data_IF_053855411413
#
_entry.id   IF_053855411413
#
_cell.length_a   1.000
_cell.length_b   1.000
_cell.length_c   1.000
_cell.angle_alpha   90.00
_cell.angle_beta   90.00
_cell.angle_gamma   90.00
#
_symmetry.space_group_name_H-M   'P 1'
#
loop_
_entity.id
_entity.type
_entity.pdbx_description
1 polymer ?
#
# COMPACT_ATOMS: atom_id res chain seq x y z
N UNK A 1 -25.10 -49.18 -36.76
CA UNK A 1 -24.88 -48.65 -35.64
C UNK A 1 -25.85 -47.55 -35.14
N UNK A 2 -26.67 -47.84 -34.08
CA UNK A 2 -27.26 -46.70 -33.48
C UNK A 2 -26.58 -46.03 -32.69
N UNK A 3 -26.26 -44.97 -32.80
CA UNK A 3 -25.88 -43.97 -31.32
C UNK A 3 -26.89 -43.69 -30.61
N UNK A 4 -26.85 -44.19 -29.37
CA UNK A 4 -28.26 -44.31 -28.70
C UNK A 4 -28.74 -43.03 -28.14
N UNK A 5 -29.80 -42.75 -27.86
CA UNK A 5 -30.62 -41.45 -27.87
C UNK A 5 -29.69 -40.70 -26.54
N UNK A 6 -29.24 -41.85 -25.36
CA UNK A 6 -29.07 -41.21 -24.24
C UNK A 6 -27.39 -40.58 -24.39
N UNK A 7 -26.28 -40.72 -25.47
CA UNK A 7 -25.21 -41.01 -25.58
C UNK A 7 -25.30 -39.36 -26.30
N UNK A 8 -26.33 -38.82 -27.51
CA UNK A 8 -26.55 -37.57 -27.65
C UNK A 8 -26.85 -36.69 -26.46
N UNK A 9 -27.58 -36.64 -25.96
CA UNK A 9 -27.71 -36.03 -24.45
C UNK A 9 -26.60 -35.57 -23.28
N UNK A 10 -26.02 -36.50 -23.03
CA UNK A 10 -24.55 -36.32 -22.02
C UNK A 10 -23.65 -35.64 -22.94
N UNK A 11 -23.72 -35.23 -24.40
CA UNK A 11 -22.18 -34.73 -24.74
C UNK A 11 -22.94 -33.37 -24.26
N UNK A 12 -24.15 -33.29 -24.60
CA UNK A 12 -25.13 -31.60 -24.68
C UNK A 12 -24.65 -31.40 -23.49
N UNK A 13 -25.20 -32.00 -22.24
CA UNK A 13 -25.12 -31.51 -20.48
C UNK A 13 -23.56 -31.12 -20.25
N UNK A 14 -22.58 -31.86 -20.56
CA UNK A 14 -21.41 -32.35 -19.90
C UNK A 14 -21.36 -30.74 -21.22
N UNK A 15 -21.11 -29.98 -22.35
CA UNK A 15 -20.39 -29.72 -23.02
C UNK A 15 -21.32 -28.12 -22.39
N UNK A 16 -22.36 -27.93 -22.13
CA UNK A 16 -22.86 -26.76 -21.61
C UNK A 16 -22.13 -26.42 -19.93
N UNK A 17 -21.99 -27.16 -19.15
CA UNK A 17 -21.48 -27.24 -18.06
C UNK A 17 -19.89 -26.85 -17.93
N UNK A 18 -19.55 -27.41 -19.15
CA UNK A 18 -17.89 -26.46 -18.99
C UNK A 18 -18.03 -25.33 -19.53
N UNK A 19 -19.13 -24.93 -20.58
CA UNK A 19 -19.02 -23.20 -21.51
C UNK A 19 -19.69 -22.61 -20.05
N UNK A 20 -20.60 -22.84 -19.01
CA UNK A 20 -20.93 -22.58 -17.58
C UNK A 20 -19.54 -22.12 -16.76
N UNK A 21 -18.49 -23.62 -16.50
CA UNK A 21 -17.42 -22.98 -15.87
C UNK A 21 -16.44 -22.04 -16.92
N UNK A 22 -16.39 -22.00 -17.84
CA UNK A 22 -15.44 -20.87 -18.73
C UNK A 22 -15.94 -19.56 -18.59
N UNK A 23 -17.31 -19.50 -18.64
CA UNK A 23 -18.49 -18.22 -18.14
C UNK A 23 -17.92 -17.90 -16.73
N UNK A 24 -17.71 -18.73 -15.79
CA UNK A 24 -17.69 -18.06 -14.70
C UNK A 24 -16.15 -18.31 -14.07
N UNK A 25 -15.30 -18.54 -14.78
CA UNK A 25 -13.76 -18.06 -14.46
C UNK A 25 -13.26 -17.09 -15.23
N UNK A 26 -13.91 -16.55 -16.42
CA UNK A 26 -13.53 -14.81 -17.19
C UNK A 26 -13.80 -14.09 -16.10
N UNK A 27 -15.07 -13.63 -14.92
CA UNK A 27 -15.42 -12.94 -14.33
C UNK A 27 -14.01 -12.92 -12.87
N UNK A 28 -13.21 -14.05 -12.94
CA UNK A 28 -12.27 -14.09 -11.64
C UNK A 28 -11.45 -13.78 -12.37
N UNK A 29 -10.48 -13.97 -13.61
CA UNK A 29 -9.61 -13.20 -14.11
C UNK A 29 -9.37 -11.37 -14.13
N UNK A 30 -10.84 -11.03 -14.62
CA UNK A 30 -11.27 -9.82 -14.70
C UNK A 30 -11.31 -9.11 -13.52
N UNK A 31 -11.36 -9.91 -12.77
CA UNK A 31 -11.16 -9.25 -11.41
C UNK A 31 -9.91 -9.34 -10.55
N UNK A 32 -8.98 -10.18 -10.65
CA UNK A 32 -7.29 -10.11 -10.76
C UNK A 32 -6.35 -8.94 -10.67
N UNK A 33 -7.08 -8.24 -12.02
CA UNK A 33 -6.03 -7.48 -12.65
C UNK A 33 -6.43 -5.73 -11.90
N UNK A 34 -7.85 -5.59 -11.44
CA UNK A 34 -7.99 -4.35 -10.46
C UNK A 34 -7.19 -5.05 -9.48
N UNK A 35 -7.43 -6.18 -8.60
CA UNK A 35 -6.59 -6.19 -7.48
C UNK A 35 -5.27 -6.31 -7.49
N UNK A 36 -4.39 -6.65 -8.40
CA UNK A 36 -3.28 -6.72 -8.82
C UNK A 36 -2.78 -5.08 -9.10
N UNK A 37 -3.28 -3.94 -10.11
CA UNK A 37 -3.67 -2.66 -9.97
C UNK A 37 -3.49 -1.83 -8.39
N UNK A 38 -4.73 -2.49 -7.54
CA UNK A 38 -4.27 -1.82 -5.97
C UNK A 38 -3.93 -2.28 -5.62
N UNK A 39 -2.63 -3.52 -5.25
CA UNK A 39 -1.74 -4.01 -4.79
C UNK A 39 -0.58 -2.90 -5.25
N UNK A 40 -0.41 -2.94 -6.57
CA UNK A 40 0.82 -1.69 -6.59
C UNK A 40 0.68 -0.25 -6.01
N UNK A 41 -0.27 0.24 -6.63
CA UNK A 41 -0.58 1.32 -6.31
C UNK A 41 -0.43 1.87 -4.55
N UNK A 42 -1.01 0.30 -3.70
CA UNK A 42 -0.82 0.60 -2.47
C UNK A 42 0.54 0.48 -1.88
N UNK A 43 1.38 -0.37 -2.78
CA UNK A 43 2.90 -0.34 -2.73
C UNK A 43 3.56 0.81 -3.05
N UNK A 44 3.12 1.56 -3.88
CA UNK A 44 3.86 2.63 -4.39
C UNK A 44 3.50 4.04 -3.33
N UNK A 45 2.29 3.57 -2.27
CA UNK A 45 1.92 4.91 -1.79
C UNK A 45 2.31 4.25 -0.53
N UNK A 46 3.03 3.33 0.05
CA UNK A 46 3.57 3.00 1.37
C UNK A 46 5.29 3.33 1.19
N UNK A 47 5.80 2.87 -0.04
CA UNK A 47 7.19 3.50 -0.26
C UNK A 47 6.92 5.33 -0.21
N UNK A 48 5.87 6.06 -1.11
CA UNK A 48 5.77 7.31 -0.53
C UNK A 48 5.90 8.18 0.12
N UNK A 49 5.50 7.39 1.12
CA UNK A 49 5.11 7.14 2.91
C UNK A 49 5.81 7.38 3.42
N UNK A 50 6.71 6.19 3.55
CA UNK A 50 8.31 5.75 4.12
C UNK A 50 9.50 6.87 3.68
N UNK A 51 9.68 7.37 2.45
CA UNK A 51 10.35 8.54 1.76
C UNK A 51 10.23 9.84 2.63
N UNK A 52 8.60 9.88 2.92
CA UNK A 52 8.41 11.45 3.56
C UNK A 52 8.94 11.53 4.83
N UNK A 53 7.96 9.98 5.28
CA UNK A 53 8.76 10.15 6.78
C UNK A 53 10.09 10.53 7.13
N UNK A 54 11.05 9.92 5.70
CA UNK A 54 12.67 9.61 6.32
C UNK A 54 13.17 10.79 6.04
N UNK A 55 12.59 11.82 5.24
CA UNK A 55 12.83 13.36 5.61
C UNK A 55 12.56 14.42 6.34
N UNK A 56 11.40 13.64 6.65
CA UNK A 56 10.99 14.19 8.21
C UNK A 56 11.89 14.22 9.33
N UNK A 57 12.25 12.91 9.27
CA UNK A 57 13.28 12.47 10.09
C UNK A 57 14.40 13.52 10.38
N UNK A 58 14.86 13.35 8.98
CA UNK A 58 16.18 14.50 8.68
C UNK A 58 16.26 15.76 9.29
N UNK A 59 14.91 16.23 8.76
CA UNK A 59 14.65 17.33 9.23
C UNK A 59 14.24 18.15 10.82
N UNK A 60 14.00 16.72 11.26
CA UNK A 60 13.70 16.60 13.11
C UNK A 60 15.50 16.65 13.56
N UNK A 61 16.55 16.03 13.12
CA UNK A 61 17.80 16.21 13.24
C UNK A 61 18.45 17.16 13.00
N UNK A 62 18.56 18.04 12.10
CA UNK A 62 18.84 18.92 11.55
C UNK A 62 18.18 20.36 13.24
N UNK A 63 16.79 20.36 13.38
CA UNK A 63 16.67 20.89 14.48
C UNK A 63 17.50 20.98 15.74
N UNK A 64 17.42 19.69 15.88
CA UNK A 64 18.22 19.15 16.94
C UNK A 64 19.39 19.89 16.98
N UNK A 65 20.65 19.28 15.94
CA UNK A 65 22.07 20.05 15.79
C UNK A 65 21.84 21.41 15.59
N UNK A 66 20.43 21.95 15.54
CA UNK A 66 20.99 23.63 15.34
C UNK A 66 20.77 24.14 17.03
N UNK A 67 19.80 23.40 17.72
CA UNK A 67 19.30 23.44 19.17
C UNK A 67 20.55 23.23 20.18
N UNK A 68 21.18 22.08 19.70
CA UNK A 68 22.92 21.74 20.36
C UNK A 68 24.00 22.66 19.96
N UNK A 69 23.76 23.36 18.65
CA UNK A 69 24.77 24.31 18.62
C UNK A 69 25.24 25.81 19.59
N UNK A 70 23.21 25.91 19.47
CA UNK A 70 22.86 27.58 20.12
C UNK A 70 23.07 26.90 21.74
N UNK A 71 22.90 25.75 22.57
CA UNK A 71 23.30 25.39 23.71
C UNK A 71 25.02 25.40 24.44
N UNK A 72 25.97 25.24 23.19
CA UNK A 72 27.22 25.10 23.14
C UNK A 72 27.86 26.29 23.54
N UNK A 73 27.09 27.00 22.56
CA UNK A 73 27.48 28.44 22.29
C UNK A 73 27.38 29.13 23.61
N UNK A 74 26.08 29.08 24.10
CA UNK A 74 25.64 29.43 25.33
C UNK A 74 26.72 29.55 26.88
N UNK A 75 26.90 28.05 26.83
CA UNK A 75 28.54 26.95 27.14
C UNK A 75 29.16 27.84 27.72
N UNK A 76 29.90 28.38 26.41
CA UNK A 76 31.03 28.47 26.10
C UNK A 76 31.45 30.04 26.22
N UNK A 77 30.43 30.71 26.97
CA UNK A 77 30.60 31.87 27.42
C UNK A 77 31.96 33.11 27.93
N UNK A 78 32.81 32.68 27.49
CA UNK A 78 33.96 33.31 27.64
C UNK A 78 34.59 34.90 27.15
N UNK A 79 34.66 35.70 28.05
CA UNK A 79 34.31 37.14 27.75
C UNK A 79 34.98 38.13 26.52
N UNK A 80 35.93 37.43 25.58
CA UNK A 80 36.11 38.06 25.02
C UNK A 80 36.45 37.90 23.05
N UNK A 81 34.91 37.48 23.02
CA UNK A 81 34.68 37.39 21.48
C UNK A 81 33.29 37.84 21.17
N UNK A 82 32.85 38.54 22.07
CA UNK A 82 31.31 38.69 21.97
C UNK A 82 30.57 39.23 20.89
N UNK A 83 31.44 40.20 20.20
CA UNK A 83 30.36 41.00 18.82
C UNK A 83 30.50 39.47 17.69
N UNK A 84 31.12 39.08 17.38
CA UNK A 84 31.55 37.49 16.67
C UNK A 84 30.33 36.71 17.06
N UNK A 85 30.10 36.34 18.28
CA UNK A 85 29.76 35.77 19.04
C UNK A 85 28.31 35.76 18.89
N UNK A 86 27.82 37.11 19.05
CA UNK A 86 26.47 37.63 18.88
C UNK A 86 25.82 37.44 17.58
N UNK A 87 26.81 37.57 16.47
CA UNK A 87 26.16 37.92 14.29
C UNK A 87 25.98 35.90 14.37
N UNK A 88 27.09 35.00 14.90
CA UNK A 88 27.07 33.74 15.00
C UNK A 88 25.25 33.01 15.65
N UNK A 89 25.66 33.61 16.38
CA UNK A 89 24.22 33.05 17.66
C UNK A 89 22.97 33.79 17.05
N UNK A 90 23.04 34.54 16.52
CA UNK A 90 21.81 35.29 15.12
C UNK A 90 21.64 34.11 13.77
N UNK A 91 22.84 34.36 13.63
CA UNK A 91 22.90 32.89 12.54
C UNK A 91 22.21 31.79 12.84
N UNK A 92 22.55 31.36 14.21
CA UNK A 92 22.16 30.12 14.06
C UNK A 92 20.90 29.80 14.73
N UNK A 93 20.43 31.03 15.49
CA UNK A 93 19.01 30.98 15.29
C UNK A 93 18.06 31.45 14.32
N UNK A 94 18.39 31.71 13.03
CA UNK A 94 17.91 32.32 12.11
C UNK A 94 17.64 30.60 11.23
N UNK A 95 18.95 30.14 11.25
CA UNK A 95 19.23 28.35 10.91
C UNK A 95 18.13 27.29 11.20
N UNK A 96 18.39 27.32 12.92
CA UNK A 96 17.11 26.86 13.88
C UNK A 96 15.92 27.01 13.64
N UNK A 97 15.60 28.49 13.22
CA UNK A 97 14.28 28.76 12.67
C UNK A 97 13.16 28.39 11.48
N UNK A 98 14.15 28.42 10.83
CA UNK A 98 14.10 27.77 9.44
C UNK A 98 14.40 26.63 8.96
N UNK A 99 14.93 25.92 9.88
CA UNK A 99 14.85 24.06 9.88
C UNK A 99 13.53 23.64 10.53
N UNK A 100 13.14 24.49 11.40
CA UNK A 100 12.17 24.28 12.51
C UNK A 100 10.35 24.37 10.95
N UNK A 101 10.61 25.42 10.67
CA UNK A 101 9.72 25.55 9.20
C UNK A 101 9.67 24.25 8.70
N UNK A 102 10.83 24.57 7.86
CA UNK A 102 10.78 22.94 7.00
C UNK A 102 10.20 21.91 8.08
N UNK A 103 10.59 21.57 9.13
CA UNK A 103 10.38 19.74 9.60
C UNK A 103 8.84 20.39 9.86
N UNK A 104 8.52 21.10 9.92
CA UNK A 104 6.40 21.60 10.11
C UNK A 104 5.85 21.42 8.61
N UNK A 105 6.45 21.54 7.62
CA UNK A 105 6.10 21.52 6.47
C UNK A 105 6.40 20.03 6.02
N UNK A 106 7.40 18.93 6.28
CA UNK A 106 7.84 17.83 5.85
C UNK A 106 6.29 16.85 6.85
N UNK A 107 6.45 17.29 8.07
CA UNK A 107 5.63 16.45 9.18
C UNK A 107 4.09 16.73 8.49
N UNK A 108 3.62 17.80 7.99
CA UNK A 108 2.09 18.03 6.91
C UNK A 108 2.22 16.60 5.48
N UNK A 109 3.14 16.33 5.14
CA UNK A 109 3.23 15.96 4.20
C UNK A 109 3.33 14.55 4.77
N UNK A 110 4.38 14.09 5.14
CA UNK A 110 4.38 12.83 5.62
C UNK A 110 2.88 12.04 6.50
N UNK A 111 2.09 13.26 7.38
CA UNK A 111 0.68 12.59 7.41
C UNK A 111 -0.01 12.30 6.44
N UNK A 112 0.12 13.29 5.03
CA UNK A 112 -1.03 12.95 4.11
C UNK A 112 -0.71 12.27 3.09
N UNK A 113 1.00 11.60 2.93
CA UNK A 113 1.58 10.60 2.37
C UNK A 113 0.90 9.03 2.95
N UNK A 114 1.23 9.09 4.59
CA UNK A 114 0.42 8.26 5.32
C UNK A 114 -0.53 7.94 5.25
N UNK A 115 -1.75 9.01 5.19
CA UNK A 115 -2.92 8.95 5.32
C UNK A 115 -3.82 8.23 3.91
N UNK A 116 -3.02 8.85 2.39
CA UNK A 116 -2.85 8.17 1.30
C UNK A 116 -2.80 6.70 1.29
N UNK A 117 -1.45 6.43 1.86
CA UNK A 117 -0.58 4.75 2.21
C UNK A 117 -1.97 4.04 2.65
N UNK A 118 -2.40 4.50 3.91
CA UNK A 118 -3.78 4.28 4.59
C UNK A 118 -5.12 3.52 3.52
N UNK A 119 -5.28 4.41 2.91
CA UNK A 119 -6.45 4.42 2.36
C UNK A 119 -6.42 3.25 0.69
N UNK A 120 -5.21 3.60 0.34
CA UNK A 120 -4.54 2.66 -0.54
C UNK A 120 -4.26 1.17 0.17
N UNK A 121 -4.13 1.26 0.75
CA UNK A 121 -4.29 -0.55 1.66
C UNK A 121 -5.29 -0.67 1.96
N UNK A 122 -6.34 -0.13 2.20
CA UNK A 122 -7.76 -0.64 2.79
C UNK A 122 -8.52 -0.72 1.21
N UNK A 123 -8.18 -0.30 0.07
CA UNK A 123 -8.87 -0.25 -1.18
C UNK A 123 -8.37 -1.95 -1.36
N UNK A 124 -6.87 -2.21 -1.32
CA UNK A 124 -6.70 -3.69 -1.77
C UNK A 124 -7.48 -4.95 -0.94
N UNK A 125 -8.05 -4.50 0.53
CA UNK A 125 -8.58 -4.85 1.36
C UNK A 125 -9.90 -5.46 0.91
N UNK A 126 -10.49 -4.24 0.44
CA UNK A 126 -12.10 -4.18 0.15
C UNK A 126 -11.85 -5.15 -1.50
N UNK A 127 -11.04 -4.53 -2.20
CA UNK A 127 -10.71 -5.62 -3.50
C UNK A 127 -10.35 -7.36 -3.19
N UNK A 128 -9.93 -7.26 -2.14
CA UNK A 128 -9.43 -9.04 -1.92
C UNK A 128 -10.46 -9.51 -1.36
N UNK A 129 -11.69 -8.69 -0.31
CA UNK A 129 -12.60 -9.46 0.14
C UNK A 129 -13.84 -9.63 -1.41
N UNK A 130 -13.84 -8.94 -1.92
CA UNK A 130 -14.83 -8.81 -3.37
C UNK A 130 -14.40 -10.18 -3.83
N UNK A 131 -12.97 -10.87 -4.19
CA UNK A 131 -12.45 -11.39 -4.92
C UNK A 131 -12.78 -12.84 -4.13
N UNK A 132 -12.78 -12.91 -3.01
CA UNK A 132 -13.33 -14.23 -1.90
C UNK A 132 -14.20 -14.41 -2.01
N UNK A 133 -15.23 -13.46 -2.12
CA UNK A 133 -16.84 -13.53 -2.18
C UNK A 133 -17.00 -14.57 -3.59
N UNK A 134 -16.48 -13.84 -4.33
CA UNK A 134 -16.78 -14.77 -5.71
C UNK A 134 -15.53 -16.39 -5.68
N UNK A 135 -14.73 -16.32 -5.30
CA UNK A 135 -14.11 -17.76 -5.45
C UNK A 135 -14.59 -18.76 -4.51
N UNK A 136 -14.83 -18.36 -3.05
CA UNK A 136 -15.16 -19.38 -2.53
C UNK A 136 -16.35 -20.54 -3.43
N UNK A 137 -17.60 -19.46 -3.69
CA UNK A 137 -18.39 -20.43 -4.16
C UNK A 137 -18.45 -20.72 -5.28
N UNK A 138 -17.33 -20.67 -6.43
CA UNK A 138 -16.63 -21.49 -7.46
C UNK A 138 -16.09 -22.57 -6.97
N UNK A 139 -15.20 -22.06 -5.93
CA UNK A 139 -14.22 -23.51 -5.23
C UNK A 139 -15.15 -24.93 -4.83
N UNK A 140 -16.59 -24.50 -4.33
CA UNK A 140 -17.29 -24.99 -3.83
C UNK A 140 -18.28 -25.77 -4.69
N UNK A 141 -18.66 -25.16 -5.69
CA UNK A 141 -19.01 -25.79 -6.84
C UNK A 141 -18.55 -26.46 -7.73
N UNK A 142 -16.57 -26.37 -7.99
CA UNK A 142 -16.28 -27.43 -8.64
C UNK A 142 -15.51 -28.74 -8.15
N UNK A 143 -15.73 -28.41 -6.70
CA UNK A 143 -15.87 -29.89 -5.74
C UNK A 143 -16.83 -30.69 -5.78
N UNK A 144 -17.91 -29.95 -5.58
CA UNK A 144 -19.07 -31.22 -5.92
C UNK A 144 -19.21 -31.66 -7.11
N UNK A 145 -18.93 -30.64 -8.22
CA UNK A 145 -18.37 -31.73 -9.60
C UNK A 145 -17.59 -32.69 -9.59
N UNK A 146 -16.47 -32.92 -9.05
CA UNK A 146 -15.51 -33.39 -8.88
C UNK A 146 -15.80 -34.94 -8.03
N UNK A 147 -16.75 -34.58 -6.83
CA UNK A 147 -17.04 -35.62 -5.96
C UNK A 147 -18.49 -36.42 -7.06
N UNK A 148 -18.98 -35.53 -8.21
CA UNK A 148 -20.12 -36.26 -8.54
C UNK A 148 -19.45 -37.00 -10.06
N UNK A 149 -18.87 -36.91 -10.15
CA UNK A 149 -17.68 -37.21 -11.19
C UNK A 149 -17.38 -38.94 -10.64
N UNK A 150 -16.26 -38.57 -9.57
CA UNK A 150 -15.76 -39.94 -8.90
C UNK A 150 -17.37 -41.19 -8.91
N UNK A 151 -18.60 -40.41 -8.04
CA UNK A 151 -19.33 -41.46 -8.33
C UNK A 151 -19.82 -42.52 -8.96
N UNK A 152 -19.32 -41.62 -10.55
CA UNK A 152 -20.38 -42.29 -11.50
C UNK A 152 -19.20 -43.24 -12.40
N UNK A 153 -17.64 -43.43 -12.05
CA UNK A 153 -17.01 -44.30 -12.45
C UNK A 153 -16.80 -45.45 -11.72
#
# INVERSE_FOLDING_TARGET
AMISAGARRTVSVVGVEMDVLEKQHAPIEQRLVPLMAAREAATAALTAAQQAEERYALALDEVELAREALRLMRDSGGSKAEKKSREVERHLRETQTAAAKRAAALRREARRARAAANAAVRSVGVAGLRLERTAKPLEEAMHLEQEYRVQRE
#
